data_IF_472345573056
#
_entry.id   IF_472345573056
#
_cell.length_a   1.000
_cell.length_b   1.000
_cell.length_c   1.000
_cell.angle_alpha   90.00
_cell.angle_beta   90.00
_cell.angle_gamma   90.00
#
_symmetry.space_group_name_H-M   'P 1'
#
loop_
_entity.id
_entity.type
_entity.pdbx_description
1 polymer ?
#
# COMPACT_ATOMS: atom_id res chain seq x y z
N UNK A 1 -12.50 -26.70 -20.78
CA UNK A 1 -12.38 -25.72 -19.56
C UNK A 1 -12.49 -25.74 -18.66
N UNK A 2 -11.71 -26.39 -17.38
CA UNK A 2 -12.97 -25.97 -16.02
C UNK A 2 -12.27 -25.29 -15.19
N UNK A 3 -12.89 -24.09 -15.00
CA UNK A 3 -12.71 -23.18 -14.30
C UNK A 3 -13.58 -22.98 -12.79
N UNK A 4 -12.32 -23.35 -11.58
CA UNK A 4 -12.43 -23.33 -10.32
C UNK A 4 -12.17 -22.02 -9.87
N UNK A 5 -12.94 -21.34 -9.17
CA UNK A 5 -12.42 -20.16 -8.55
C UNK A 5 -13.40 -19.92 -7.54
N UNK A 6 -12.78 -19.07 -6.56
CA UNK A 6 -13.78 -18.93 -5.60
C UNK A 6 -14.80 -17.79 -5.33
N UNK A 7 -15.99 -17.45 -5.09
CA UNK A 7 -16.89 -16.32 -5.03
C UNK A 7 -15.88 -15.21 -5.07
N UNK A 8 -16.51 -13.85 -6.10
CA UNK A 8 -15.23 -12.80 -5.76
C UNK A 8 -14.03 -12.76 -6.87
N UNK A 9 -13.38 -14.11 -7.07
CA UNK A 9 -12.51 -14.00 -7.86
C UNK A 9 -12.88 -13.20 -9.27
N UNK A 10 -11.57 -12.31 -9.76
CA UNK A 10 -12.20 -12.04 -11.00
C UNK A 10 -11.25 -12.49 -11.90
N UNK A 11 -10.54 -13.25 -13.23
CA UNK A 11 -10.13 -13.48 -14.16
C UNK A 11 -10.60 -12.35 -15.32
N UNK A 12 -9.83 -12.41 -15.98
CA UNK A 12 -9.41 -11.87 -17.84
C UNK A 12 -8.70 -12.96 -18.66
N UNK A 13 -9.91 -13.39 -19.32
CA UNK A 13 -8.99 -14.09 -20.24
C UNK A 13 -9.39 -13.48 -22.22
N UNK A 14 -8.40 -13.81 -22.67
CA UNK A 14 -8.41 -13.55 -23.95
C UNK A 14 -8.02 -14.75 -25.00
N UNK A 15 -9.23 -14.57 -26.42
CA UNK A 15 -8.35 -15.84 -27.62
C UNK A 15 -7.50 -15.00 -28.11
N UNK A 16 -7.14 -15.67 -28.70
CA UNK A 16 -5.63 -15.68 -29.70
C UNK A 16 -6.68 -15.41 -31.07
N UNK A 17 -8.02 -16.10 -31.31
CA UNK A 17 -8.57 -16.37 -32.48
C UNK A 17 -8.11 -17.70 -33.24
N UNK A 18 -6.98 -18.06 -32.75
CA UNK A 18 -6.72 -19.31 -33.31
C UNK A 18 -7.68 -20.69 -32.40
N UNK A 19 -8.71 -20.68 -31.24
CA UNK A 19 -9.36 -21.26 -30.66
C UNK A 19 -8.49 -21.19 -29.20
N UNK A 20 -7.07 -20.78 -28.81
CA UNK A 20 -6.37 -20.61 -27.75
C UNK A 20 -7.30 -19.73 -26.94
N UNK A 21 -7.30 -19.63 -25.55
CA UNK A 21 -7.76 -18.96 -24.55
C UNK A 21 -6.20 -18.86 -23.07
N UNK A 22 -5.92 -18.24 -23.28
CA UNK A 22 -5.08 -17.40 -22.22
C UNK A 22 -5.49 -16.21 -21.30
N UNK A 23 -5.08 -17.00 -20.09
CA UNK A 23 -5.49 -15.97 -18.39
C UNK A 23 -4.31 -14.84 -19.02
N UNK A 24 -4.96 -13.57 -18.99
CA UNK A 24 -3.80 -12.46 -19.08
C UNK A 24 -4.00 -11.58 -17.62
N UNK A 25 -5.16 -11.82 -16.84
CA UNK A 25 -5.10 -11.52 -15.52
C UNK A 25 -5.85 -12.30 -14.41
N UNK A 26 -5.08 -12.88 -13.72
CA UNK A 26 -6.22 -12.81 -12.35
C UNK A 26 -6.02 -12.11 -10.50
N UNK A 27 -6.84 -12.03 -10.42
CA UNK A 27 -7.29 -11.17 -8.93
C UNK A 27 -8.08 -12.00 -7.86
N UNK A 28 -7.05 -12.89 -7.42
CA UNK A 28 -7.75 -13.68 -5.94
C UNK A 28 -8.77 -12.74 -5.25
N UNK A 29 -9.71 -13.45 -4.72
CA UNK A 29 -10.14 -12.81 -3.57
C UNK A 29 -10.01 -13.64 -2.26
N UNK A 30 -9.95 -12.31 -1.43
CA UNK A 30 -9.69 -13.41 -0.03
C UNK A 30 -8.13 -13.47 0.36
N UNK A 31 -7.40 -13.60 -1.00
CA UNK A 31 -6.00 -13.77 -0.61
C UNK A 31 -5.07 -12.32 -0.21
N UNK A 32 -4.20 -12.58 0.37
CA UNK A 32 -3.46 -11.41 0.63
C UNK A 32 -2.41 -11.12 -0.47
N UNK A 33 -2.47 -10.22 -1.20
CA UNK A 33 -0.99 -10.01 -2.39
C UNK A 33 -0.35 -9.04 -1.92
N UNK A 34 1.03 -9.44 -1.71
CA UNK A 34 2.39 -9.20 -1.47
C UNK A 34 2.36 -7.69 -2.19
N UNK A 35 3.02 -6.62 -2.33
CA UNK A 35 4.20 -5.66 -2.72
C UNK A 35 5.04 -5.29 -1.69
N UNK A 36 5.90 -4.52 -2.66
CA UNK A 36 7.31 -3.38 -1.98
C UNK A 36 6.94 -2.60 -2.77
N UNK A 37 7.23 -1.05 -1.97
CA UNK A 37 7.54 0.09 -2.74
C UNK A 37 8.76 0.91 -2.07
N UNK A 38 9.21 1.86 -2.38
CA UNK A 38 10.27 2.66 -2.24
C UNK A 38 9.22 3.94 -0.97
N UNK A 39 10.36 4.07 -0.03
CA UNK A 39 9.41 5.10 0.75
C UNK A 39 10.53 6.27 0.72
N UNK A 40 9.71 7.56 0.45
CA UNK A 40 10.77 8.66 0.35
C UNK A 40 10.15 9.70 1.53
N UNK A 41 11.03 11.01 1.97
CA UNK A 41 10.64 12.09 2.73
C UNK A 41 10.40 13.06 1.57
N UNK A 42 8.85 14.05 1.75
CA UNK A 42 8.52 14.87 1.23
C UNK A 42 9.56 16.26 1.21
N UNK A 43 10.78 16.47 1.82
CA UNK A 43 11.60 17.26 2.69
C UNK A 43 12.42 16.45 2.34
N UNK A 44 13.75 16.93 2.08
CA UNK A 44 15.58 16.50 2.20
C UNK A 44 14.80 14.78 1.47
N UNK A 45 15.90 14.19 2.14
CA UNK A 45 16.26 12.82 1.44
C UNK A 45 16.49 12.03 2.59
N UNK A 46 16.02 10.75 2.94
CA UNK A 46 16.22 9.51 3.43
C UNK A 46 17.50 9.24 2.81
N UNK A 47 18.08 8.81 3.86
CA UNK A 47 19.54 8.01 3.33
C UNK A 47 19.36 6.33 2.93
N UNK A 48 18.82 5.58 3.73
CA UNK A 48 17.75 4.48 3.48
C UNK A 48 16.83 4.32 3.66
N UNK A 49 15.61 3.60 3.27
CA UNK A 49 13.95 2.97 3.50
C UNK A 49 13.30 2.22 2.97
N UNK A 50 12.67 0.99 3.37
CA UNK A 50 11.83 0.55 2.12
C UNK A 50 10.31 0.46 3.30
N UNK A 51 9.59 0.03 1.99
CA UNK A 51 8.06 0.14 2.24
C UNK A 51 7.94 -1.96 1.85
N UNK A 52 7.35 -2.62 2.60
CA UNK A 52 6.81 -4.10 1.98
C UNK A 52 5.14 -3.69 2.79
N UNK A 53 4.27 -4.87 2.29
CA UNK A 53 3.06 -4.34 2.45
C UNK A 53 2.07 -5.44 2.03
N UNK A 54 0.93 -6.23 2.72
CA UNK A 54 0.04 -6.91 2.07
C UNK A 54 -1.55 -6.27 1.42
N UNK A 55 -1.93 -6.59 0.39
CA UNK A 55 -3.40 -5.92 0.33
C UNK A 55 -4.15 -7.28 0.22
N UNK A 56 -5.69 -6.88 0.54
CA UNK A 56 -6.70 -8.35 -0.09
C UNK A 56 -7.98 -7.40 -0.09
N UNK A 57 -8.49 -7.44 -1.52
CA UNK A 57 -10.10 -7.12 -1.86
C UNK A 57 -11.02 -7.68 -0.71
N UNK A 58 -11.86 -7.21 -0.12
CA UNK A 58 -12.93 -7.13 0.26
C UNK A 58 -14.29 -6.66 -0.49
N UNK A 59 -14.69 -7.74 -1.35
CA UNK A 59 -16.06 -7.80 -2.16
C UNK A 59 -16.15 -6.42 -3.05
N UNK A 60 -15.37 -6.34 -4.28
CA UNK A 60 -15.50 -5.74 -5.03
C UNK A 60 -14.30 -4.70 -5.36
N UNK A 61 -14.58 -3.38 -4.82
CA UNK A 61 -13.33 -2.45 -5.03
C UNK A 61 -12.90 -2.01 -4.04
N UNK A 62 -13.66 -2.56 -2.46
CA UNK A 62 -12.74 -2.06 -1.52
C UNK A 62 -11.26 -2.81 -1.50
N UNK A 63 -10.57 -2.55 -0.55
CA UNK A 63 -9.34 -3.13 -0.26
C UNK A 63 -8.85 -3.10 0.92
N UNK A 64 -8.20 -4.22 1.47
CA UNK A 64 -7.89 -3.55 2.90
C UNK A 64 -6.14 -3.69 2.73
N UNK A 65 -5.48 -3.26 3.44
CA UNK A 65 -4.25 -2.91 3.28
C UNK A 65 -3.60 -2.58 4.34
N UNK A 66 -2.05 -3.73 4.65
CA UNK A 66 -1.73 -3.47 5.76
C UNK A 66 -0.27 -3.07 4.98
N UNK A 67 0.87 -2.23 5.51
CA UNK A 67 1.99 -2.08 5.28
C UNK A 67 2.85 -2.07 6.19
N UNK A 68 4.68 -2.27 5.95
CA UNK A 68 5.16 -1.78 6.94
C UNK A 68 6.53 -0.88 6.94
N UNK A 69 6.55 0.29 7.01
CA UNK A 69 8.16 1.10 6.42
C UNK A 69 8.60 1.07 7.68
N UNK A 70 10.16 0.91 6.89
CA UNK A 70 11.23 0.82 7.88
C UNK A 70 12.32 1.55 7.53
N UNK A 71 12.94 2.78 8.10
CA UNK A 71 13.79 3.57 7.94
C UNK A 71 15.40 3.37 8.75
N UNK A 72 16.26 2.44 8.27
CA UNK A 72 17.53 2.22 8.22
C UNK A 72 18.10 3.38 8.36
N UNK A 73 18.24 4.67 7.60
CA UNK A 73 19.31 5.76 8.17
C UNK A 73 18.08 6.79 7.48
N UNK A 74 17.73 8.03 8.27
CA UNK A 74 17.25 8.94 8.00
C UNK A 74 17.46 10.10 7.14
N UNK A 75 18.69 10.07 7.11
CA UNK A 75 19.46 11.05 5.66
C UNK A 75 18.93 12.68 6.48
N UNK A 76 18.46 13.35 5.60
CA UNK A 76 18.01 14.87 5.57
C UNK A 76 16.50 14.80 5.85
N UNK A 77 15.91 13.59 5.64
CA UNK A 77 14.55 13.63 5.48
C UNK A 77 13.03 14.07 6.57
N UNK A 78 12.46 15.01 6.42
CA UNK A 78 12.06 15.64 6.87
C UNK A 78 10.47 15.81 6.25
N UNK A 79 9.11 16.68 6.88
CA UNK A 79 7.86 16.98 6.32
C UNK A 79 7.17 15.71 6.94
N UNK A 80 6.93 14.65 5.33
CA UNK A 80 6.01 13.83 5.74
C UNK A 80 7.17 12.48 4.80
N UNK A 81 6.41 11.06 5.30
CA UNK A 81 6.66 9.79 4.47
C UNK A 81 5.84 9.90 3.13
N UNK A 82 6.38 8.96 2.26
CA UNK A 82 5.56 9.28 1.23
C UNK A 82 5.77 7.19 0.53
N UNK A 83 4.83 6.21 0.71
CA UNK A 83 4.86 5.25 0.14
C UNK A 83 3.86 5.10 -1.15
N UNK A 84 4.58 4.21 -2.06
CA UNK A 84 3.45 4.42 -3.24
C UNK A 84 3.00 3.20 -3.11
N UNK A 85 1.29 2.74 -3.06
CA UNK A 85 0.79 1.95 -3.27
C UNK A 85 0.33 1.51 -4.63
N UNK A 86 -0.09 -0.21 -4.81
CA UNK A 86 -0.23 -0.70 -5.89
C UNK A 86 -1.26 -1.00 -7.40
N UNK A 87 -2.00 0.66 -6.60
CA UNK A 87 -3.16 0.52 -7.36
C UNK A 87 -3.16 2.32 -6.65
N UNK A 88 -4.07 2.72 -7.93
CA UNK A 88 -4.87 4.11 -7.25
C UNK A 88 -6.36 4.25 -6.34
N UNK A 89 -6.29 5.22 -5.26
CA UNK A 89 -7.50 4.94 -4.70
C UNK A 89 -8.46 5.86 -5.81
N UNK A 90 -9.90 5.31 -5.21
CA UNK A 90 -11.04 6.10 -6.38
C UNK A 90 -12.30 6.72 -5.29
N UNK A 91 -11.22 6.92 -3.82
CA UNK A 91 -12.36 7.90 -2.50
C UNK A 91 -10.93 8.54 -1.76
N UNK A 92 -10.90 9.21 -0.93
CA UNK A 92 -9.87 10.10 -0.22
C UNK A 92 -9.97 8.71 1.12
N UNK A 93 -8.96 8.26 1.30
CA UNK A 93 -8.96 6.80 2.14
C UNK A 93 -7.65 7.44 3.19
N UNK A 94 -8.16 6.95 4.63
CA UNK A 94 -6.94 7.21 6.02
C UNK A 94 -6.37 5.63 6.04
N UNK A 95 -5.26 5.96 6.65
CA UNK A 95 -4.81 5.05 7.15
C UNK A 95 -4.35 5.18 8.71
N UNK A 96 -4.07 4.29 9.81
CA UNK A 96 -3.80 4.43 11.57
C UNK A 96 -2.71 3.45 11.20
N UNK A 97 -1.63 3.76 12.09
CA UNK A 97 -0.83 2.83 12.21
C UNK A 97 0.47 3.17 14.13
N UNK A 98 1.14 2.92 13.93
CA UNK A 98 2.18 3.09 15.28
C UNK A 98 3.36 2.57 14.86
N UNK A 99 4.16 3.64 15.35
CA UNK A 99 6.16 3.65 15.41
C UNK A 99 6.02 2.29 16.63
N UNK A 100 6.94 1.57 16.17
CA UNK A 100 7.25 0.37 16.62
C UNK A 100 8.71 0.31 17.11
N UNK A 101 9.52 0.88 16.63
CA UNK A 101 11.15 0.74 17.40
C UNK A 101 11.45 2.11 17.69
N UNK A 102 11.41 3.24 17.47
CA UNK A 102 11.97 4.56 18.33
C UNK A 102 11.07 5.27 19.67
N UNK A 103 10.13 5.66 19.12
CA UNK A 103 9.42 6.32 19.88
C UNK A 103 7.76 6.38 20.55
N UNK A 104 7.66 5.06 19.52
CA UNK A 104 6.16 4.59 19.58
C UNK A 104 4.68 4.88 19.89
N UNK A 105 4.95 6.55 18.61
CA UNK A 105 3.60 7.11 18.36
C UNK A 105 2.69 6.79 17.74
N UNK A 106 1.19 7.12 17.48
CA UNK A 106 0.48 7.01 16.77
C UNK A 106 1.05 7.29 14.96
N UNK A 107 1.09 6.57 14.07
CA UNK A 107 0.79 7.40 12.96
C UNK A 107 -0.32 7.49 12.43
N UNK A 108 -0.60 8.61 11.33
CA UNK A 108 -1.83 8.39 10.29
C UNK A 108 -1.47 8.78 9.01
N UNK A 109 -2.29 8.15 8.35
CA UNK A 109 -1.69 8.14 6.66
C UNK A 109 -2.99 8.25 6.06
N UNK A 110 -2.94 8.93 4.42
CA UNK A 110 -3.86 9.69 4.16
C UNK A 110 -3.41 9.22 2.55
N UNK A 111 -4.30 9.45 1.21
CA UNK A 111 -4.48 9.03 -0.22
C UNK A 111 -5.62 9.71 -0.40
N UNK A 112 -5.11 10.76 -1.76
CA UNK A 112 -6.09 11.69 -2.04
C UNK A 112 -6.61 10.84 -3.12
N UNK A 113 -7.72 11.03 -3.76
CA UNK A 113 -8.54 10.65 -4.89
C UNK A 113 -7.52 10.68 -6.58
N UNK A 114 -7.44 9.44 -6.96
CA UNK A 114 -6.67 9.73 -8.10
C UNK A 114 -5.43 9.42 -7.61
N UNK A 115 -5.01 9.20 -6.83
CA UNK A 115 -3.68 8.83 -6.38
C UNK A 115 -3.33 7.35 -5.79
N UNK A 116 -1.98 7.27 -5.66
CA UNK A 116 -1.17 6.26 -5.40
C UNK A 116 -0.74 5.96 -4.13
N UNK A 117 0.09 7.65 -3.80
CA UNK A 117 1.35 7.99 -3.26
C UNK A 117 0.10 8.00 -1.63
N UNK A 118 -0.01 7.18 -1.04
CA UNK A 118 0.25 7.51 0.86
C UNK A 118 1.24 8.52 1.33
N UNK A 119 0.41 9.53 2.13
CA UNK A 119 1.49 10.44 2.95
C UNK A 119 1.12 9.92 4.20
N UNK A 120 2.43 9.83 5.11
CA UNK A 120 2.27 9.68 6.39
C UNK A 120 2.94 10.13 7.33
N UNK A 121 2.04 10.79 8.15
CA UNK A 121 2.62 11.58 9.29
C UNK A 121 2.41 11.12 10.81
N UNK A 122 3.14 11.76 12.24
CA UNK A 122 2.77 11.66 13.33
C UNK A 122 1.24 12.24 13.50
N UNK A 123 0.58 11.61 14.50
CA UNK A 123 -0.70 11.82 14.63
C UNK A 123 -1.12 13.82 14.88
N UNK A 124 0.15 14.26 15.20
CA UNK A 124 -0.14 15.78 15.18
C UNK A 124 0.44 16.56 14.34
N UNK A 125 0.53 15.87 12.90
CA UNK A 125 1.01 16.06 11.74
C UNK A 125 2.52 16.32 11.95
N UNK A 126 3.35 15.95 12.68
CA UNK A 126 4.75 16.05 12.88
C UNK A 126 5.41 15.07 11.52
N UNK A 127 6.56 15.30 11.55
CA UNK A 127 7.53 14.41 10.43
C UNK A 127 7.49 12.85 10.92
N UNK A 128 6.89 11.54 10.82
CA UNK A 128 7.16 10.60 11.62
C UNK A 128 8.50 9.58 11.78
N UNK A 129 9.36 9.90 10.40
CA UNK A 129 11.15 9.91 10.30
C UNK A 129 12.24 9.66 11.61
N UNK A 130 12.72 8.53 11.62
CA UNK A 130 13.42 8.59 12.25
C UNK A 130 14.89 7.54 12.28
N UNK A 131 16.13 7.68 12.22
CA UNK A 131 17.06 6.92 11.77
C UNK A 131 16.33 5.46 12.54
N UNK A 132 16.32 4.27 12.14
CA UNK A 132 15.63 3.13 13.16
C UNK A 132 14.49 2.78 12.87
N UNK A 133 13.53 3.62 12.74
CA UNK A 133 12.09 3.70 12.72
C UNK A 133 11.69 2.69 11.89
N UNK A 134 9.94 2.12 12.94
CA UNK A 134 9.47 1.07 12.40
C UNK A 134 8.28 1.43 11.99
N UNK A 135 7.24 1.96 11.18
CA UNK A 135 5.76 1.82 11.07
C UNK A 135 4.98 1.42 10.39
N UNK A 136 4.14 0.47 11.25
CA UNK A 136 3.61 -0.37 10.76
C UNK A 136 1.87 0.23 10.91
N UNK A 137 1.40 0.09 9.46
CA UNK A 137 0.09 1.55 9.12
C UNK A 137 -0.85 0.27 8.62
N UNK A 138 -2.70 0.48 8.79
CA UNK A 138 -3.45 -0.21 8.37
C UNK A 138 -4.58 0.53 7.79
N UNK A 139 -4.92 0.00 6.91
CA UNK A 139 -6.08 1.40 6.49
C UNK A 139 -7.09 0.31 5.12
N UNK A 140 -8.34 0.80 5.02
CA UNK A 140 -9.26 0.47 4.11
C UNK A 140 -9.15 1.50 2.87
N UNK A 141 -9.12 1.29 1.30
CA UNK A 141 -9.54 1.93 0.61
C UNK A 141 -10.00 1.52 -0.35
N UNK A 142 -10.99 2.29 -1.11
CA UNK A 142 -11.81 1.84 -2.40
C UNK A 142 -10.71 2.45 -3.68
N UNK A 143 -10.62 1.02 -4.80
CA UNK A 143 -10.36 1.03 -5.57
C UNK A 143 -10.96 0.81 -6.98
N UNK A 144 -10.44 1.16 -8.48
CA UNK A 144 -11.33 0.50 -9.74
C UNK A 144 -11.53 -0.37 -10.09
#
# INVERSE_FOLDING_TARGET
MNLSLRAGDALRAASDAAGNWRVIAFWPSGLPVAFSSGVSAVTGSLGSGSCTGKYVRLNGRMVAVNLNVTIQSNGTGDGYLVVTLPFSVVSFAKFFGRENAVRGFIAQGFVGVGSNALIIAGHDNSYPGAAGAQLEMFGICEVA
#
